data_IF_979504673309
#
_entry.id   IF_979504673309
#
_cell.length_a   1.000
_cell.length_b   1.000
_cell.length_c   1.000
_cell.angle_alpha   90.00
_cell.angle_beta   90.00
_cell.angle_gamma   90.00
#
_symmetry.space_group_name_H-M   'P 1'
#
loop_
_entity.id
_entity.type
_entity.pdbx_description
1 polymer ?
#
# COMPACT_ATOMS: atom_id res chain seq x y z
N UNK A 1 -1.15 -5.02 -15.94
CA UNK A 1 -1.99 -3.50 -16.03
C UNK A 1 -0.95 -2.49 -15.54
N UNK A 2 -1.63 -1.37 -15.13
CA UNK A 2 -0.35 -0.24 -14.97
C UNK A 2 -1.30 1.04 -14.08
N UNK A 3 -0.39 2.37 -13.41
CA UNK A 3 -1.46 3.22 -12.35
C UNK A 3 -0.33 3.17 -11.14
N UNK A 4 -0.70 4.44 -10.49
CA UNK A 4 0.03 4.83 -9.72
C UNK A 4 -0.71 5.47 -8.03
N UNK A 5 -0.02 5.46 -7.12
CA UNK A 5 -0.62 5.42 -5.91
C UNK A 5 -1.58 4.04 -5.41
N UNK A 6 -2.73 4.47 -4.61
CA UNK A 6 -3.57 2.87 -5.11
C UNK A 6 -3.91 2.05 -5.72
N UNK A 7 -3.76 2.54 -6.86
CA UNK A 7 -3.86 1.47 -8.76
C UNK A 7 -2.26 0.92 -8.06
N UNK A 8 -1.25 1.21 -7.86
CA UNK A 8 -0.14 0.76 -7.70
C UNK A 8 -0.25 -0.56 -6.69
N UNK A 9 -0.58 0.30 -5.37
CA UNK A 9 -1.16 -0.73 -4.29
C UNK A 9 -2.08 -2.15 -4.77
N UNK A 10 -3.33 -1.36 -5.52
CA UNK A 10 -3.94 -3.14 -5.71
C UNK A 10 -3.26 -3.65 -7.01
N UNK A 11 -2.52 -3.30 -7.70
CA UNK A 11 -1.68 -4.01 -8.46
C UNK A 11 -1.37 -5.17 -7.49
N UNK A 12 -0.46 -4.65 -7.04
CA UNK A 12 0.90 -5.99 -5.99
C UNK A 12 -0.13 -6.61 -5.00
N UNK A 13 -1.54 -6.11 -4.49
CA UNK A 13 -2.13 -6.62 -3.93
C UNK A 13 -2.88 -8.23 -4.32
N UNK A 14 -3.35 -7.18 -6.34
CA UNK A 14 -3.59 -8.32 -6.60
C UNK A 14 -3.11 -9.78 -7.50
N UNK A 15 -1.65 -9.29 -7.96
CA UNK A 15 -0.44 -10.26 -8.18
C UNK A 15 -0.04 -10.87 -6.95
N UNK A 16 -0.48 -10.41 -6.10
CA UNK A 16 0.02 -11.66 -4.93
C UNK A 16 -1.33 -12.41 -5.04
N UNK A 17 -2.30 -12.22 -4.54
CA UNK A 17 -3.50 -13.05 -4.58
C UNK A 17 -4.09 -13.51 -4.86
N UNK A 18 -4.20 -13.39 -6.88
CA UNK A 18 -4.48 -13.87 -7.53
C UNK A 18 -3.51 -14.39 -9.00
N UNK A 19 -3.41 -15.63 -8.95
CA UNK A 19 -2.67 -16.41 -10.06
C UNK A 19 -3.62 -16.51 -11.33
N UNK A 20 -3.43 -15.16 -12.38
CA UNK A 20 -4.47 -15.37 -13.38
C UNK A 20 -3.97 -15.35 -14.85
N UNK A 21 -3.83 -16.75 -15.75
CA UNK A 21 -2.83 -16.28 -16.64
C UNK A 21 -2.94 -15.72 -17.52
N UNK A 22 -3.83 -14.25 -17.92
CA UNK A 22 -4.32 -13.45 -18.83
C UNK A 22 -3.15 -11.70 -18.14
N UNK A 23 -3.14 -12.19 -17.08
CA UNK A 23 -1.83 -11.02 -16.47
C UNK A 23 -0.58 -10.97 -16.52
N UNK A 24 -0.02 -10.22 -17.58
CA UNK A 24 1.73 -10.90 -18.18
C UNK A 24 2.38 -9.69 -17.80
N UNK A 25 1.87 -8.81 -17.01
CA UNK A 25 2.82 -7.91 -16.44
C UNK A 25 2.05 -6.85 -15.32
N UNK A 26 2.88 -6.08 -14.83
CA UNK A 26 2.52 -5.39 -14.13
C UNK A 26 3.05 -3.70 -14.04
N UNK A 27 2.95 -2.53 -13.40
CA UNK A 27 3.75 -1.62 -13.59
C UNK A 27 2.89 -0.77 -13.02
N UNK A 28 3.26 -1.15 -11.43
CA UNK A 28 2.78 -0.76 -10.47
C UNK A 28 3.86 1.35 -9.79
N UNK A 29 3.56 1.87 -10.04
CA UNK A 29 4.03 3.32 -10.03
C UNK A 29 3.69 4.29 -8.73
N UNK A 30 5.18 4.26 -8.02
CA UNK A 30 4.96 4.66 -6.36
C UNK A 30 3.49 4.40 -5.50
N UNK A 31 3.95 3.37 -4.90
CA UNK A 31 2.77 2.03 -4.12
C UNK A 31 3.75 1.78 -3.16
N UNK A 32 2.72 1.60 -1.91
CA UNK A 32 3.07 1.06 -0.52
C UNK A 32 2.56 -0.50 -0.85
N UNK A 33 3.64 -1.16 0.27
CA UNK A 33 2.94 -3.03 0.62
C UNK A 33 2.94 -2.74 2.08
N UNK A 34 3.20 -2.10 3.08
CA UNK A 34 2.99 -2.02 4.63
C UNK A 34 2.21 -0.73 4.89
N UNK A 35 0.70 -1.48 5.53
CA UNK A 35 0.54 -0.13 5.42
C UNK A 35 0.64 0.95 6.76
N UNK A 36 1.12 0.01 7.54
CA UNK A 36 1.62 0.72 9.04
C UNK A 36 2.84 1.36 9.16
N UNK A 37 3.99 0.68 8.60
CA UNK A 37 5.48 0.92 8.29
C UNK A 37 5.81 2.37 7.00
N UNK A 38 4.80 1.91 6.19
CA UNK A 38 4.74 3.14 5.17
C UNK A 38 3.94 3.98 5.10
N UNK A 39 2.64 4.09 5.81
CA UNK A 39 1.39 4.98 5.34
C UNK A 39 1.21 5.76 6.59
N UNK A 40 0.53 4.80 7.45
CA UNK A 40 0.03 5.54 9.26
C UNK A 40 1.24 5.78 9.85
N UNK A 41 2.29 4.84 10.07
CA UNK A 41 2.87 4.67 11.22
C UNK A 41 4.23 5.01 10.93
N UNK A 42 4.85 5.98 10.39
CA UNK A 42 6.51 5.81 10.02
C UNK A 42 7.41 5.77 10.82
N UNK A 43 7.94 5.03 11.47
CA UNK A 43 8.82 4.86 11.97
C UNK A 43 8.14 5.01 13.72
N UNK A 44 7.20 4.25 13.75
CA UNK A 44 6.04 4.22 14.87
C UNK A 44 5.29 5.41 15.41
N UNK A 45 5.46 6.50 14.57
CA UNK A 45 4.76 7.57 14.62
C UNK A 45 3.78 8.20 13.35
N UNK A 46 2.88 8.65 14.01
CA UNK A 46 1.38 9.13 12.75
C UNK A 46 2.10 9.69 11.98
N UNK A 47 1.93 9.53 10.29
CA UNK A 47 2.32 9.56 9.08
C UNK A 47 1.24 10.78 8.88
N UNK A 48 1.51 11.97 8.20
CA UNK A 48 0.29 12.44 7.61
C UNK A 48 -1.56 12.70 7.70
N UNK A 49 -1.07 12.41 9.14
CA UNK A 49 -3.12 12.50 9.36
C UNK A 49 -3.99 13.41 8.42
N UNK A 50 -3.53 14.02 8.18
CA UNK A 50 -4.56 15.27 7.30
C UNK A 50 -4.80 14.62 6.04
N UNK A 51 -3.71 14.12 5.60
CA UNK A 51 -3.87 13.86 4.04
C UNK A 51 -4.65 12.25 4.15
N UNK A 52 -4.83 11.14 5.17
CA UNK A 52 -5.36 10.23 5.03
C UNK A 52 -6.84 9.99 5.91
N UNK A 53 -7.43 11.24 6.32
CA UNK A 53 -8.53 11.69 6.83
C UNK A 53 -9.01 12.52 5.35
N UNK A 54 -8.36 13.23 4.63
CA UNK A 54 -8.88 13.84 2.97
C UNK A 54 -9.22 12.69 2.31
N UNK A 55 -8.25 11.90 2.58
CA UNK A 55 -8.66 10.59 1.55
C UNK A 55 -10.09 9.51 1.84
N UNK A 56 -9.85 9.18 3.19
CA UNK A 56 -11.04 8.45 3.54
C UNK A 56 -12.14 9.37 3.56
N UNK A 57 -12.05 10.71 4.12
CA UNK A 57 -13.41 11.15 3.46
C UNK A 57 -14.23 11.66 2.42
N UNK A 58 -13.03 11.40 1.08
CA UNK A 58 -13.50 12.08 0.36
C UNK A 58 -14.09 10.96 -0.91
N UNK A 59 -12.66 9.68 -0.75
CA UNK A 59 -13.24 8.59 -1.60
C UNK A 59 -14.02 7.19 -1.12
N UNK A 60 -14.27 7.48 0.51
CA UNK A 60 -14.89 6.48 1.05
C UNK A 60 -16.21 5.93 -0.19
N UNK A 61 -16.72 4.71 -0.32
CA UNK A 61 -17.52 4.43 -0.80
C UNK A 61 -18.73 4.29 0.05
N UNK A 62 -20.52 4.09 -0.20
CA UNK A 62 -21.51 4.30 0.32
C UNK A 62 -21.53 3.34 1.75
N UNK A 63 -21.14 2.16 1.93
CA UNK A 63 -20.56 1.52 2.94
C UNK A 63 -19.46 1.92 3.95
N UNK A 64 -18.55 3.11 3.51
CA UNK A 64 -18.05 3.39 3.51
C UNK A 64 -16.43 2.91 4.03
N UNK A 65 -15.42 3.30 4.93
CA UNK A 65 -13.99 2.53 4.15
C UNK A 65 -13.57 2.53 5.99
N UNK A 66 -12.62 1.68 6.41
CA UNK A 66 -11.69 1.46 7.34
C UNK A 66 -10.91 2.61 7.81
N UNK A 67 -11.42 3.05 8.84
CA UNK A 67 -10.84 4.53 9.66
C UNK A 67 -9.76 3.98 9.91
N UNK A 68 -8.44 3.80 9.71
CA UNK A 68 -7.07 3.32 9.61
C UNK A 68 -6.07 4.58 10.77
N UNK A 69 -6.66 5.87 10.67
CA UNK A 69 -6.21 6.72 11.52
C UNK A 69 -6.97 5.84 13.08
N UNK A 70 -8.02 6.24 13.86
CA UNK A 70 -8.67 5.29 14.45
C UNK A 70 -8.01 4.26 15.10
N UNK A 71 -7.98 3.21 14.29
CA UNK A 71 -7.00 1.92 14.79
C UNK A 71 -5.66 1.99 15.10
N UNK A 72 -4.71 3.38 14.24
CA UNK A 72 -3.63 3.56 14.72
C UNK A 72 -3.89 4.05 16.28
N UNK A 73 -4.44 4.82 17.04
CA UNK A 73 -4.50 4.79 18.18
C UNK A 73 -5.29 3.81 19.12
N UNK A 74 -6.02 2.70 18.76
CA UNK A 74 -6.11 1.56 19.33
C UNK A 74 -5.06 0.84 19.37
N UNK A 75 -4.33 0.46 18.37
CA UNK A 75 -3.64 -0.64 18.06
C UNK A 75 -2.10 0.27 17.43
N UNK A 76 -0.86 1.13 18.55
CA UNK A 76 -0.08 1.53 18.21
C UNK A 76 0.81 1.16 17.96
N UNK A 77 1.16 -0.03 18.22
CA UNK A 77 2.24 -1.33 17.32
C UNK A 77 2.19 -1.59 16.55
N UNK A 78 3.29 -2.48 15.84
CA UNK A 78 3.01 -3.74 15.02
C UNK A 78 2.71 -4.78 15.53
N UNK A 79 1.23 -5.05 14.88
CA UNK A 79 0.96 -6.09 15.52
C UNK A 79 -0.20 -6.90 14.63
N UNK A 80 -0.15 -8.40 14.85
CA UNK A 80 -1.31 -8.75 14.25
C UNK A 80 -2.13 -8.29 13.04
N UNK A 81 -2.45 -7.51 13.54
CA UNK A 81 -3.86 -6.10 12.71
C UNK A 81 -3.32 -5.65 11.55
N UNK A 82 -1.78 -5.23 12.32
CA UNK A 82 -1.24 -4.43 11.03
C UNK A 82 -0.45 -5.45 10.03
N UNK A 83 -0.01 -6.27 10.67
CA UNK A 83 0.74 -7.85 9.71
C UNK A 83 -0.30 -8.19 8.73
N UNK A 84 -1.43 -8.59 9.00
CA UNK A 84 -2.46 -9.02 8.46
C UNK A 84 -2.59 -8.07 6.94
N UNK A 85 -2.25 -6.69 6.90
CA UNK A 85 -2.91 -5.54 5.81
C UNK A 85 -1.25 -5.47 5.46
N UNK A 86 -0.02 -6.82 5.80
CA UNK A 86 0.81 -6.42 4.82
C UNK A 86 0.99 -7.36 3.37
N UNK A 87 1.37 -6.55 2.54
CA UNK A 87 1.31 -7.40 1.05
C UNK A 87 3.23 -8.00 1.29
N UNK A 88 3.27 -9.31 1.24
CA UNK A 88 4.25 -9.88 1.56
C UNK A 88 4.66 -10.14 -0.23
N UNK A 89 5.15 -9.04 -0.81
CA UNK A 89 6.17 -9.01 -2.29
C UNK A 89 6.43 -10.38 -2.66
N UNK A 90 7.29 -10.53 -1.72
CA UNK A 90 8.27 -11.61 -1.90
C UNK A 90 7.50 -13.10 -2.29
N UNK A 91 6.47 -13.31 -2.11
CA UNK A 91 5.33 -14.22 -2.62
C UNK A 91 5.10 -13.81 -3.75
N UNK A 92 4.64 -12.84 -4.86
CA UNK A 92 4.57 -12.85 -6.03
C UNK A 92 5.41 -13.49 -7.24
N UNK A 93 5.09 -14.69 -7.51
CA UNK A 93 6.06 -15.23 -8.64
C UNK A 93 5.29 -15.25 -10.07
N UNK A 94 6.18 -15.44 -10.76
CA UNK A 94 6.07 -15.42 -12.17
C UNK A 94 5.02 -14.25 -12.69
N UNK A 95 5.28 -12.94 -12.11
CA UNK A 95 4.59 -11.37 -12.84
C UNK A 95 6.46 -10.56 -13.27
N UNK A 96 6.34 -10.29 -14.12
CA UNK A 96 7.10 -8.91 -14.14
C UNK A 96 6.68 -7.67 -13.93
N UNK A 97 7.11 -6.91 -13.43
CA UNK A 97 6.84 -5.55 -12.89
C UNK A 97 7.88 -4.37 -13.22
N UNK A 98 7.56 -3.39 -13.77
CA UNK A 98 7.74 -2.36 -13.82
C UNK A 98 7.81 -1.06 -13.02
N UNK A 99 8.48 -1.22 -11.96
CA UNK A 99 8.10 -0.32 -10.67
C UNK A 99 9.02 1.21 -11.01
N UNK A 100 8.28 1.71 -10.51
CA UNK A 100 8.53 3.42 -10.24
C UNK A 100 8.32 3.83 -9.22
N UNK A 101 9.94 4.46 -8.57
CA UNK A 101 9.93 4.84 -7.08
C UNK A 101 10.56 6.53 -7.58
N UNK A 102 9.88 7.54 -6.55
CA UNK A 102 10.27 8.75 -6.65
C UNK A 102 10.69 9.33 -5.48
N UNK A 103 11.86 10.30 -4.88
CA UNK A 103 11.90 11.07 -4.38
C UNK A 103 10.86 12.23 -4.07
N UNK A 104 9.97 12.63 -4.19
CA UNK A 104 9.16 13.69 -4.79
C UNK A 104 8.11 13.74 -3.89
N UNK A 105 7.26 13.01 -3.99
CA UNK A 105 6.16 12.78 -2.98
C UNK A 105 6.00 12.58 -1.65
N UNK A 106 7.38 11.41 -1.52
CA UNK A 106 7.94 11.20 -0.04
C UNK A 106 6.74 10.49 0.64
N UNK A 107 5.61 10.06 -0.25
CA UNK A 107 4.76 9.48 0.16
C UNK A 107 5.01 7.68 0.05
N UNK A 108 5.31 7.53 -0.90
CA UNK A 108 5.50 6.08 -1.28
C UNK A 108 6.62 5.37 -1.78
N UNK A 109 7.58 6.59 -1.71
CA UNK A 109 9.25 6.36 -1.55
C UNK A 109 9.83 4.84 -1.04
N UNK A 110 9.30 4.56 0.24
CA UNK A 110 10.20 3.56 0.59
C UNK A 110 9.43 1.99 0.55
N UNK A 111 8.26 2.19 0.09
CA UNK A 111 7.14 1.19 -0.52
C UNK A 111 7.35 0.74 -1.92
N UNK A 112 7.51 1.13 -2.66
CA UNK A 112 8.00 1.50 -4.03
C UNK A 112 9.74 0.66 -3.99
N UNK A 113 10.85 1.10 -3.23
CA UNK A 113 11.92 0.24 -3.22
C UNK A 113 12.03 -1.05 -2.70
N UNK A 114 11.00 -1.34 -1.59
CA UNK A 114 10.38 -2.32 -1.50
C UNK A 114 9.76 -3.11 -1.88
N UNK A 115 9.31 -3.04 -2.78
CA UNK A 115 8.54 -3.91 -3.95
C UNK A 115 9.76 -4.25 -5.08
N UNK A 116 10.89 -3.92 -4.99
CA UNK A 116 11.05 -3.90 -6.13
C UNK A 116 12.96 -4.77 -5.54
N UNK A 117 13.43 -4.54 -4.66
CA UNK A 117 13.82 -5.24 -3.88
C UNK A 117 13.66 -6.91 -3.46
#
# INVERSE_FOLDING_TARGET
MAGNSWLAISQINFALRMHYPALKAIAPWEGYTGLFRHYVARGGRPHIPGLHRMISNGFAGPEGVENVGAMLEKRPLYEDYWEDKRIPVENIDNIPMYVVASYSSMLHTYGSFQTFR
#
